data_IF_614227914277
#
_entry.id   IF_614227914277
#
_cell.length_a   1.000
_cell.length_b   1.000
_cell.length_c   1.000
_cell.angle_alpha   90.00
_cell.angle_beta   90.00
_cell.angle_gamma   90.00
#
_symmetry.space_group_name_H-M   'P 1'
#
loop_
_entity.id
_entity.type
_entity.pdbx_description
1 polymer ?
#
# COMPACT_ATOMS: atom_id res chain seq x y z
N UNK A 1 -3.64 1.73 13.27
CA UNK A 1 -4.11 0.46 13.60
C UNK A 1 -5.04 0.22 12.72
N UNK A 2 -6.05 0.95 12.42
CA UNK A 2 -6.84 0.71 11.42
C UNK A 2 -6.61 0.77 9.66
N UNK A 3 -5.86 2.47 9.63
CA UNK A 3 -5.01 1.88 8.40
C UNK A 3 -4.34 1.15 8.02
N UNK A 4 -2.84 0.72 8.99
CA UNK A 4 -2.47 -0.98 8.68
C UNK A 4 -3.28 -1.85 8.66
N UNK A 5 -3.82 -2.28 9.04
CA UNK A 5 -5.22 -3.08 9.13
C UNK A 5 -5.50 -3.09 7.29
N UNK A 6 -6.10 -1.92 6.79
CA UNK A 6 -7.00 -2.15 5.50
C UNK A 6 -5.68 -2.57 4.72
N UNK A 7 -4.50 -1.48 4.88
CA UNK A 7 -3.39 -1.73 3.56
C UNK A 7 -2.80 -2.85 3.55
N UNK A 8 -2.76 -3.82 4.96
CA UNK A 8 -2.73 -5.44 4.87
C UNK A 8 -3.45 -6.19 4.29
N UNK A 9 -5.17 -5.67 4.33
CA UNK A 9 -5.92 -6.22 3.37
C UNK A 9 -5.71 -6.45 2.26
N UNK A 10 -5.59 -5.04 1.47
CA UNK A 10 -5.46 -4.83 0.27
C UNK A 10 -4.03 -5.24 -0.62
N UNK A 11 -2.88 -5.70 0.70
CA UNK A 11 -1.59 -6.32 -0.22
C UNK A 11 -1.54 -7.68 -0.29
N UNK A 12 -2.00 -7.90 0.94
CA UNK A 12 -2.17 -9.98 1.29
C UNK A 12 -3.20 -10.64 0.64
N UNK A 13 -4.79 -9.90 0.69
CA UNK A 13 -5.80 -10.42 0.46
C UNK A 13 -6.07 -11.02 -1.07
N UNK A 14 -5.48 -10.37 -2.09
CA UNK A 14 -4.93 -10.56 -3.12
C UNK A 14 -3.96 -12.01 -3.38
N UNK A 15 -3.23 -12.20 -2.32
CA UNK A 15 -2.06 -13.23 -2.63
C UNK A 15 -2.52 -14.57 -2.75
N UNK A 16 -4.00 -14.60 -1.82
CA UNK A 16 -3.61 -16.38 -1.70
C UNK A 16 -5.69 -16.20 -0.88
N UNK A 17 -6.21 -16.98 -2.10
CA UNK A 17 -7.96 -17.10 -1.70
C UNK A 17 -8.73 -18.65 -1.33
N UNK A 18 -8.02 -18.78 -0.45
CA UNK A 18 -8.18 -20.34 0.32
C UNK A 18 -9.62 -20.68 -0.12
N UNK A 19 -9.85 -22.15 -0.91
CA UNK A 19 -11.55 -22.53 -0.86
C UNK A 19 -12.02 -23.09 0.57
N UNK A 20 -11.27 -23.48 1.41
CA UNK A 20 -11.82 -23.40 2.61
C UNK A 20 -12.40 -22.53 3.45
N UNK A 21 -13.06 -22.79 4.10
CA UNK A 21 -13.88 -20.98 4.81
C UNK A 21 -13.19 -21.26 6.24
N UNK A 22 -12.41 -22.31 6.64
CA UNK A 22 -11.81 -22.08 7.86
C UNK A 22 -10.65 -21.30 7.72
N UNK A 23 -9.88 -21.61 6.40
CA UNK A 23 -8.65 -21.32 6.25
C UNK A 23 -8.95 -19.76 5.59
N UNK A 24 -9.36 -19.38 5.07
CA UNK A 24 -9.87 -18.08 4.37
C UNK A 24 -10.03 -17.18 5.35
N UNK A 25 -10.79 -17.28 6.73
CA UNK A 25 -11.20 -16.84 7.71
C UNK A 25 -10.18 -16.59 9.02
N UNK A 26 -8.82 -17.42 8.69
CA UNK A 26 -7.93 -17.58 9.57
C UNK A 26 -6.74 -16.58 8.37
N UNK A 27 -6.76 -16.82 7.52
CA UNK A 27 -5.92 -16.01 6.12
C UNK A 27 -6.53 -14.66 6.47
N UNK A 28 -7.45 -13.79 6.71
CA UNK A 28 -8.19 -12.63 6.24
C UNK A 28 -7.74 -12.25 7.94
N UNK A 29 -7.90 -12.97 9.24
CA UNK A 29 -7.62 -12.54 10.34
C UNK A 29 -6.03 -12.00 10.48
N UNK A 30 -5.46 -13.28 9.79
CA UNK A 30 -3.94 -13.30 9.64
C UNK A 30 -3.51 -12.26 9.02
N UNK A 31 -4.00 -11.74 7.37
CA UNK A 31 -3.30 -10.81 6.56
C UNK A 31 -3.66 -9.16 7.66
N UNK A 32 -5.20 -9.11 8.24
CA UNK A 32 -5.23 -7.70 8.73
C UNK A 32 -3.93 -7.53 9.91
N UNK A 33 -4.22 -8.90 10.85
CA UNK A 33 -2.96 -8.71 12.26
C UNK A 33 -1.71 -8.45 11.87
N UNK A 34 -0.99 -8.89 10.94
CA UNK A 34 0.51 -8.59 10.47
C UNK A 34 0.78 -6.97 10.57
N UNK A 35 0.29 -6.62 9.85
CA UNK A 35 0.73 -5.37 9.54
C UNK A 35 0.08 -4.30 10.72
N UNK A 36 -0.75 -4.83 11.49
CA UNK A 36 -0.88 -3.93 12.50
C UNK A 36 -0.53 -4.53 13.68
N UNK A 37 -0.14 -5.51 13.62
CA UNK A 37 0.68 -5.70 14.53
C UNK A 37 2.46 -5.32 14.86
N UNK A 38 2.90 -5.09 13.79
CA UNK A 38 4.53 -4.63 13.43
C UNK A 38 3.94 -3.01 13.25
N UNK A 39 2.96 -2.51 13.24
CA UNK A 39 2.41 -1.29 13.45
C UNK A 39 3.14 -0.68 14.59
N UNK A 40 2.09 -1.38 15.55
CA UNK A 40 1.77 -1.44 16.70
C UNK A 40 3.00 -1.37 17.61
N UNK A 41 3.96 -2.32 17.28
CA UNK A 41 5.23 -2.73 17.76
C UNK A 41 6.61 -1.55 17.25
N UNK A 42 6.46 -0.64 16.20
CA UNK A 42 6.39 0.43 16.08
C UNK A 42 6.79 1.76 16.76
N UNK A 43 5.26 1.74 16.88
CA UNK A 43 4.69 2.52 17.72
C UNK A 43 5.03 2.80 19.19
N UNK A 44 5.45 1.40 19.57
CA UNK A 44 5.45 0.81 21.04
C UNK A 44 3.69 0.99 21.97
N UNK A 45 3.07 0.37 20.92
CA UNK A 45 2.00 0.11 21.91
C UNK A 45 1.62 -0.93 22.61
N UNK A 46 1.44 -1.38 23.45
CA UNK A 46 1.45 -2.69 24.62
C UNK A 46 0.62 -3.14 24.26
N UNK A 47 0.61 -4.37 24.58
CA UNK A 47 -1.57 -5.64 24.25
C UNK A 47 -1.55 -5.55 22.95
N UNK A 48 0.07 -6.16 22.48
CA UNK A 48 -0.23 -6.88 20.72
C UNK A 48 -0.77 -7.98 20.74
N UNK A 49 -0.66 -8.61 21.44
CA UNK A 49 -1.03 -9.97 21.66
C UNK A 49 -2.76 -10.27 21.86
N UNK A 50 -3.10 -9.55 22.52
CA UNK A 50 -4.50 -8.89 23.07
C UNK A 50 -5.22 -8.63 22.12
N UNK A 51 -4.53 -7.31 21.12
CA UNK A 51 -5.26 -7.05 20.09
C UNK A 51 -5.48 -7.51 18.75
N UNK A 52 -4.37 -8.91 18.84
CA UNK A 52 -4.47 -9.52 17.42
C UNK A 52 -5.25 -10.81 17.97
N UNK A 53 -5.01 -11.34 19.30
CA UNK A 53 -6.56 -12.11 19.64
C UNK A 53 -8.16 -11.71 19.79
N UNK A 54 -7.71 -10.62 19.90
CA UNK A 54 -9.26 -9.50 19.32
C UNK A 54 -9.90 -9.34 17.62
N UNK A 55 -8.38 -10.13 17.03
CA UNK A 55 -8.91 -10.31 15.67
C UNK A 55 -9.56 -11.71 15.19
N UNK A 56 -8.62 -12.48 16.08
CA UNK A 56 -8.67 -14.24 15.49
C UNK A 56 -9.98 -14.66 16.25
N UNK A 57 -10.16 -14.56 18.21
CA UNK A 57 -11.55 -14.54 18.16
C UNK A 57 -13.00 -14.77 17.67
N UNK A 58 -13.54 -13.75 16.92
CA UNK A 58 -14.42 -13.69 16.50
C UNK A 58 -14.96 -14.47 15.16
N UNK A 59 -13.96 -14.92 14.84
CA UNK A 59 -13.96 -15.65 13.44
C UNK A 59 -13.69 -17.35 13.90
N UNK A 60 -13.07 -17.72 15.24
CA UNK A 60 -12.59 -19.09 15.88
C UNK A 60 -14.43 -19.08 16.67
N UNK A 61 -15.15 -18.19 16.96
CA UNK A 61 -16.12 -18.58 17.86
C UNK A 61 -17.37 -18.79 16.54
N UNK A 62 -17.36 -17.98 15.85
CA UNK A 62 -18.92 -17.79 14.46
C UNK A 62 -18.10 -19.43 13.32
N UNK A 63 -16.86 -19.82 13.33
CA UNK A 63 -16.79 -20.95 13.25
C UNK A 63 -17.68 -22.32 13.36
N UNK A 64 -17.85 -22.22 14.97
CA UNK A 64 -18.32 -23.25 15.79
C UNK A 64 -19.78 -23.51 14.87
N UNK A 65 -20.77 -22.30 15.08
CA UNK A 65 -21.92 -22.56 14.59
C UNK A 65 -21.89 -22.82 12.92
N UNK A 66 -20.81 -22.69 11.66
CA UNK A 66 -20.61 -22.82 10.40
C UNK A 66 -20.30 -24.73 10.37
N UNK A 67 -19.87 -25.30 11.57
CA UNK A 67 -19.45 -26.65 11.47
C UNK A 67 -20.91 -27.45 11.74
N UNK A 68 -21.75 -27.20 12.62
CA UNK A 68 -23.35 -27.27 12.79
C UNK A 68 -24.26 -26.86 10.98
N UNK A 69 -23.51 -25.84 10.23
CA UNK A 69 -24.59 -25.80 9.38
C UNK A 69 -25.54 -24.95 9.37
N UNK A 70 -24.92 -23.83 10.43
CA UNK A 70 -26.19 -22.97 10.61
C UNK A 70 -25.77 -22.03 9.95
N UNK A 71 -24.45 -21.63 10.12
CA UNK A 71 -23.92 -20.12 9.23
C UNK A 71 -23.17 -20.49 7.75
N UNK A 72 -23.28 -20.05 6.78
CA UNK A 72 -22.36 -20.51 5.58
C UNK A 72 -21.63 -19.53 5.36
N UNK A 73 -20.55 -19.59 4.76
CA UNK A 73 -19.01 -19.08 4.79
C UNK A 73 -19.08 -17.67 4.95
N UNK A 74 -20.12 -16.85 4.19
CA UNK A 74 -20.18 -15.63 3.92
C UNK A 74 -20.79 -14.88 4.93
N UNK A 75 -21.77 -15.41 6.01
CA UNK A 75 -22.40 -15.09 7.40
C UNK A 75 -20.81 -14.95 8.30
N UNK A 76 -19.54 -15.88 7.94
CA UNK A 76 -18.93 -16.23 9.02
C UNK A 76 -17.60 -15.32 8.55
N UNK A 77 -17.17 -14.92 7.23
CA UNK A 77 -16.70 -13.66 7.07
C UNK A 77 -16.93 -12.77 7.52
N UNK A 78 -18.29 -11.86 6.74
CA UNK A 78 -19.20 -10.48 7.19
C UNK A 78 -19.08 -10.56 8.68
N UNK A 79 -19.82 -11.62 9.42
CA UNK A 79 -19.80 -11.72 11.12
C UNK A 79 -18.64 -11.47 12.07
N UNK A 80 -17.72 -11.86 11.38
CA UNK A 80 -15.88 -11.68 11.62
C UNK A 80 -16.13 -10.59 11.71
N UNK A 81 -16.31 -9.86 10.92
CA UNK A 81 -15.41 -8.27 10.55
C UNK A 81 -15.91 -7.62 11.65
N UNK A 82 -17.82 -7.76 11.52
CA UNK A 82 -18.68 -7.12 12.13
C UNK A 82 -18.47 -7.05 14.02
N UNK A 83 -18.14 -8.40 14.91
CA UNK A 83 -17.53 -8.52 15.32
C UNK A 83 -16.48 -8.39 16.43
N UNK A 84 -15.27 -8.30 14.84
CA UNK A 84 -13.68 -7.69 15.44
C UNK A 84 -13.97 -6.46 15.91
N UNK A 85 -14.62 -5.31 15.03
CA UNK A 85 -14.55 -3.85 15.22
C UNK A 85 -14.67 -3.91 17.52
N UNK A 86 -16.16 -3.65 17.61
CA UNK A 86 -16.30 -3.75 19.12
C UNK A 86 -15.13 -5.14 19.98
N UNK A 87 -15.19 -5.99 19.92
CA UNK A 87 -14.23 -6.66 20.12
C UNK A 87 -12.33 -5.63 20.68
N UNK A 88 -12.15 -5.19 19.64
CA UNK A 88 -10.84 -4.19 19.43
C UNK A 88 -11.04 -3.00 20.23
N UNK A 89 -12.27 -2.53 20.08
CA UNK A 89 -12.47 -1.52 21.40
C UNK A 89 -12.45 -1.81 22.67
N UNK A 90 -12.99 -2.97 23.00
CA UNK A 90 -13.08 -3.58 24.23
C UNK A 90 -11.47 -3.84 24.60
N UNK A 91 -10.38 -4.10 23.56
CA UNK A 91 -9.35 -4.16 24.73
C UNK A 91 -8.78 -2.55 24.59
N UNK A 92 -9.01 -1.98 23.69
CA UNK A 92 -8.12 -0.41 23.28
C UNK A 92 -8.91 -0.12 24.53
N UNK A 93 -10.30 0.38 25.24
CA UNK A 93 -10.63 0.49 26.37
C UNK A 93 -10.26 -0.01 27.61
N UNK A 94 -10.02 -1.35 27.71
CA UNK A 94 -9.16 -2.02 28.98
C UNK A 94 -8.34 -1.34 28.83
N UNK A 95 -6.90 -1.31 27.64
CA UNK A 95 -5.70 -1.25 27.71
C UNK A 95 -5.20 0.86 27.58
N UNK A 96 -6.44 1.13 28.09
CA UNK A 96 -5.62 2.49 27.25
C UNK A 96 -4.98 3.39 28.16
N UNK A 97 -4.54 2.74 29.08
CA UNK A 97 -2.90 3.15 29.86
C UNK A 97 -1.79 2.80 29.85
N UNK A 98 -1.80 1.09 29.03
CA UNK A 98 -0.48 0.98 29.72
C UNK A 98 -0.27 1.06 27.87
N UNK A 99 1.11 1.78 28.37
CA UNK A 99 1.91 1.80 27.43
C UNK A 99 2.98 0.75 26.86
N UNK A 100 3.48 0.50 25.85
CA UNK A 100 4.53 -0.57 25.04
C UNK A 100 5.43 -0.16 25.11
N UNK A 101 7.07 -0.17 24.83
CA UNK A 101 7.94 0.44 24.15
C UNK A 101 8.64 -0.37 23.02
N UNK A 102 8.67 0.76 22.67
CA UNK A 102 8.94 1.18 21.00
C UNK A 102 10.12 0.02 20.77
N UNK A 103 9.87 -0.83 19.58
CA UNK A 103 11.02 -1.91 19.36
C UNK A 103 12.17 -1.00 18.96
N UNK A 104 12.85 -2.08 19.00
CA UNK A 104 14.84 -1.89 19.25
C UNK A 104 15.04 -2.47 17.87
N UNK A 105 14.11 -3.42 17.69
CA UNK A 105 14.78 -3.96 16.45
C UNK A 105 14.44 -3.19 14.87
N UNK A 106 15.95 -3.14 14.49
CA UNK A 106 16.41 -1.79 13.23
C UNK A 106 15.12 -2.32 11.95
N UNK A 107 14.61 -3.70 11.51
CA UNK A 107 13.94 -3.74 10.65
C UNK A 107 12.58 -3.13 10.54
N UNK A 108 11.99 -3.41 11.92
CA UNK A 108 10.79 -2.56 12.04
C UNK A 108 10.80 -1.61 12.55
N UNK A 109 11.81 -0.81 12.55
CA UNK A 109 12.19 0.88 12.88
C UNK A 109 11.99 1.09 11.24
N UNK A 110 13.23 0.72 10.63
CA UNK A 110 13.24 0.86 8.97
C UNK A 110 12.02 0.78 8.10
N UNK A 111 11.42 -0.17 8.43
CA UNK A 111 9.73 -0.27 8.00
C UNK A 111 9.11 0.98 8.80
N UNK A 112 9.19 1.24 9.55
CA UNK A 112 7.87 2.68 9.99
C UNK A 112 8.58 3.87 9.50
N UNK A 113 9.48 3.83 9.50
CA UNK A 113 10.66 5.02 9.18
C UNK A 113 10.12 5.29 8.03
N UNK A 114 10.36 4.46 6.52
CA UNK A 114 10.28 4.52 5.21
C UNK A 114 8.62 3.72 5.04
N UNK A 115 7.47 4.33 5.68
CA UNK A 115 6.10 3.77 5.61
C UNK A 115 5.90 3.79 4.28
N UNK A 116 6.08 5.55 3.46
CA UNK A 116 5.57 5.46 2.15
C UNK A 116 6.25 4.43 1.70
N UNK A 117 7.63 4.03 1.33
CA UNK A 117 8.54 2.90 0.09
C UNK A 117 7.62 2.20 0.68
N UNK A 118 7.19 1.81 1.73
CA UNK A 118 6.79 0.12 2.12
C UNK A 118 5.45 -0.11 1.24
N UNK A 119 4.37 1.43 1.72
CA UNK A 119 3.67 0.91 1.45
C UNK A 119 3.17 1.21 -0.53
N UNK A 120 4.30 1.91 -1.16
CA UNK A 120 4.38 2.01 -2.67
C UNK A 120 4.48 0.41 -3.03
N UNK A 121 5.96 -0.42 -2.84
CA UNK A 121 6.24 -1.16 -2.85
C UNK A 121 5.08 -2.57 -3.06
N UNK A 122 4.45 -2.53 -2.05
CA UNK A 122 3.59 -3.27 -1.89
C UNK A 122 1.78 -3.08 -2.33
N UNK A 123 1.60 -1.72 -2.71
CA UNK A 123 0.50 -1.40 -3.81
C UNK A 123 1.13 -2.09 -5.55
N UNK A 124 2.19 -1.92 -5.30
CA UNK A 124 3.13 -2.07 -6.52
C UNK A 124 3.49 -3.66 -6.51
N UNK A 125 3.13 -4.40 -5.93
CA UNK A 125 3.50 -6.28 -5.72
C UNK A 125 2.69 -6.59 -6.72
N UNK A 126 1.77 -6.29 -6.94
CA UNK A 126 0.82 -6.98 -8.36
C UNK A 126 1.32 -6.80 -9.89
N UNK A 127 2.28 -5.80 -9.31
CA UNK A 127 2.98 -5.75 -11.16
C UNK A 127 3.83 -6.14 -11.76
N UNK A 128 4.37 -7.19 -10.49
CA UNK A 128 5.49 -8.34 -10.91
C UNK A 128 4.46 -9.56 -11.06
N UNK A 129 3.79 -9.56 -11.00
CA UNK A 129 2.94 -10.78 -11.33
C UNK A 129 2.15 -10.33 -12.73
N UNK A 130 1.27 -9.38 -12.80
CA UNK A 130 0.02 -9.34 -14.00
C UNK A 130 0.63 -7.64 -14.44
N UNK A 131 2.37 -7.63 -14.82
CA UNK A 131 2.47 -6.75 -15.62
C UNK A 131 1.83 -5.89 -16.46
N UNK A 132 1.43 -4.27 -16.22
CA UNK A 132 0.55 -3.47 -17.00
C UNK A 132 1.42 -2.08 -17.45
N UNK A 133 1.09 -2.03 -18.71
CA UNK A 133 1.75 -0.50 -19.12
C UNK A 133 0.41 0.54 -18.81
N UNK A 134 0.85 1.42 -17.40
CA UNK A 134 0.03 2.18 -17.38
C UNK A 134 -0.61 3.24 -19.06
N UNK A 135 -1.40 3.63 -19.03
CA UNK A 135 -2.05 4.70 -19.60
C UNK A 135 -1.02 6.12 -19.72
N UNK A 136 -0.57 6.28 -20.75
CA UNK A 136 0.53 7.75 -21.18
C UNK A 136 -0.55 8.74 -19.93
N UNK A 137 -1.85 9.01 -19.80
CA UNK A 137 -2.03 10.08 -18.94
C UNK A 137 -1.72 10.06 -17.69
N UNK A 138 -1.55 8.50 -17.21
CA UNK A 138 -1.36 8.88 -16.01
C UNK A 138 -0.10 9.85 -15.37
N UNK A 139 0.73 9.45 -16.06
CA UNK A 139 1.82 10.26 -16.37
C UNK A 139 1.83 12.12 -15.98
N UNK A 140 0.50 12.29 -17.01
CA UNK A 140 0.49 13.47 -16.62
C UNK A 140 -0.49 14.11 -15.31
N UNK A 141 -1.41 13.10 -14.96
CA UNK A 141 -2.22 13.22 -13.67
C UNK A 141 -1.22 13.88 -12.67
N UNK A 142 -0.03 12.21 -12.44
CA UNK A 142 1.50 12.50 -11.56
C UNK A 142 1.76 13.84 -11.50
N UNK A 143 2.15 14.67 -13.04
CA UNK A 143 2.78 15.75 -12.90
C UNK A 143 1.77 17.26 -12.82
N UNK A 144 0.73 17.13 -12.63
CA UNK A 144 -0.55 18.10 -12.67
C UNK A 144 -0.89 17.85 -10.67
N UNK A 145 -0.37 16.84 -10.28
CA UNK A 145 -0.74 16.83 -8.57
C UNK A 145 0.34 17.77 -8.24
N UNK A 146 1.88 17.52 -8.81
CA UNK A 146 3.07 18.44 -8.37
C UNK A 146 2.94 20.17 -8.73
N UNK A 147 1.65 20.49 -9.53
CA UNK A 147 1.69 21.75 -9.52
C UNK A 147 0.72 22.77 -8.62
N UNK A 148 -0.26 21.76 -7.65
CA UNK A 148 -1.12 21.52 -6.58
C UNK A 148 0.04 22.34 -5.28
N UNK A 149 1.21 21.28 -5.17
CA UNK A 149 2.20 22.04 -4.61
C UNK A 149 3.37 22.78 -4.62
N UNK A 150 4.05 22.54 -6.07
CA UNK A 150 4.94 23.58 -6.69
C UNK A 150 4.24 24.56 -6.80
N UNK A 151 3.87 25.17 -5.95
CA UNK A 151 3.13 26.89 -6.02
C UNK A 151 4.76 27.57 -5.60
N UNK A 152 5.37 27.56 -5.03
CA UNK A 152 6.93 28.41 -5.09
C UNK A 152 7.83 27.77 -6.19
N UNK A 153 7.42 26.96 -6.89
CA UNK A 153 8.58 27.19 -8.45
C UNK A 153 7.61 26.82 -9.72
N UNK A 154 6.77 27.89 -9.85
CA UNK A 154 5.45 27.12 -11.22
C UNK A 154 5.99 27.15 -11.92
N UNK A 155 7.14 27.97 -12.46
CA UNK A 155 7.77 27.77 -13.20
C UNK A 155 8.44 26.54 -13.93
N UNK A 156 9.35 25.79 -13.03
CA UNK A 156 9.76 24.80 -13.38
C UNK A 156 8.64 23.67 -13.44
N UNK A 157 7.36 23.61 -12.61
CA UNK A 157 6.42 22.89 -13.00
C UNK A 157 5.61 22.70 -14.12
N UNK A 158 5.32 23.74 -14.70
CA UNK A 158 4.84 23.84 -15.82
C UNK A 158 5.95 23.68 -16.67
N UNK A 159 7.24 23.86 -17.24
CA UNK A 159 7.60 23.27 -17.62
C UNK A 159 7.77 21.44 -17.93
N UNK A 160 7.79 21.17 -16.69
CA UNK A 160 8.05 19.63 -16.82
C UNK A 160 6.55 19.21 -17.08
N UNK A 161 5.68 19.93 -16.49
CA UNK A 161 4.43 19.38 -17.08
C UNK A 161 4.28 19.52 -18.76
N UNK A 162 4.66 20.49 -19.31
CA UNK A 162 4.62 20.68 -20.69
C UNK A 162 5.37 19.95 -21.08
N UNK A 163 6.86 19.50 -20.61
CA UNK A 163 7.43 18.14 -21.87
C UNK A 163 6.33 17.07 -20.87
N UNK A 164 6.35 16.42 -20.34
CA UNK A 164 5.27 15.26 -20.45
C UNK A 164 4.16 15.21 -20.90
N UNK A 165 3.54 16.85 -20.72
CA UNK A 165 2.32 16.40 -22.09
C UNK A 165 2.94 16.49 -23.65
N UNK A 166 3.84 17.27 -23.56
CA UNK A 166 4.80 16.58 -24.99
C UNK A 166 5.03 15.22 -25.33
N UNK A 167 5.39 14.68 -24.57
CA UNK A 167 5.96 13.32 -24.62
C UNK A 167 4.96 12.06 -24.97
N UNK A 168 3.51 12.66 -24.10
CA UNK A 168 2.49 12.22 -24.28
C UNK A 168 1.39 12.07 -25.67
N UNK A 169 1.73 13.42 -26.70
CA UNK A 169 1.59 13.36 -27.67
C UNK A 169 2.08 12.57 -28.78
N UNK A 170 3.74 12.49 -28.14
CA UNK A 170 4.61 11.62 -29.32
C UNK A 170 4.37 10.04 -29.07
N UNK A 171 4.10 9.51 -27.69
CA UNK A 171 3.76 7.75 -27.56
C UNK A 171 2.26 7.98 -27.89
N UNK A 172 1.58 8.54 -28.07
CA UNK A 172 0.07 8.28 -28.96
C UNK A 172 0.71 8.27 -30.85
N UNK A 173 1.78 9.15 -31.51
CA UNK A 173 1.90 9.26 -32.43
C UNK A 173 3.18 8.11 -33.02
N UNK A 174 3.66 7.57 -31.84
CA UNK A 174 4.74 6.52 -32.54
C UNK A 174 4.19 5.18 -32.66
N UNK A 175 4.83 4.30 -33.05
CA UNK A 175 4.49 2.74 -33.64
C UNK A 175 3.99 2.24 -31.43
N UNK A 176 3.77 1.20 -31.52
CA UNK A 176 3.56 0.61 -29.96
C UNK A 176 4.80 0.55 -29.26
N UNK A 177 5.54 -0.55 -29.67
CA UNK A 177 6.78 -0.82 -29.28
C UNK A 177 7.71 0.43 -28.35
N UNK A 178 7.94 1.59 -29.83
CA UNK A 178 8.44 2.70 -29.20
C UNK A 178 7.69 3.56 -28.03
N UNK A 179 5.97 3.52 -28.83
CA UNK A 179 5.26 4.01 -27.18
C UNK A 179 5.89 3.79 -25.57
N UNK A 180 5.61 2.14 -25.39
CA UNK A 180 5.94 1.53 -24.82
C UNK A 180 7.24 1.62 -24.13
N UNK A 181 8.01 1.81 -24.75
CA UNK A 181 9.75 2.18 -24.35
C UNK A 181 10.10 3.75 -23.72
N UNK A 182 8.92 4.78 -24.75
CA UNK A 182 8.80 6.20 -23.91
C UNK A 182 7.78 6.35 -22.40
N UNK A 183 6.95 5.37 -22.67
CA UNK A 183 6.10 5.21 -21.35
C UNK A 183 7.25 4.91 -19.79
N UNK A 184 7.77 4.02 -20.00
CA UNK A 184 8.67 3.54 -19.22
C UNK A 184 10.36 4.39 -18.70
N UNK A 185 10.66 4.88 -20.12
CA UNK A 185 11.60 6.11 -19.44
C UNK A 185 11.03 7.12 -19.43
N UNK A 186 9.47 7.64 -19.10
CA UNK A 186 9.02 8.32 -18.36
C UNK A 186 8.65 8.34 -17.17
N UNK A 187 8.40 7.14 -16.73
CA UNK A 187 8.36 6.51 -15.54
C UNK A 187 9.50 6.81 -14.77
N UNK A 188 10.72 6.21 -15.21
CA UNK A 188 12.09 5.74 -15.05
C UNK A 188 12.39 8.02 -14.23
N UNK A 189 12.31 8.24 -15.86
CA UNK A 189 12.45 10.05 -15.75
C UNK A 189 11.79 10.40 -14.13
N UNK A 190 10.70 9.87 -13.87
CA UNK A 190 9.85 10.74 -12.49
C UNK A 190 10.12 10.46 -11.46
N UNK A 191 10.77 8.94 -11.54
CA UNK A 191 11.58 8.16 -10.33
C UNK A 191 12.42 9.22 -9.63
N UNK A 192 13.54 9.59 -11.13
CA UNK A 192 14.45 10.64 -10.58
C UNK A 192 14.52 11.95 -10.39
N UNK A 193 13.27 12.69 -10.71
CA UNK A 193 12.58 13.67 -10.28
C UNK A 193 11.93 13.76 -9.25
N UNK A 194 11.24 12.45 -8.60
CA UNK A 194 11.14 12.20 -7.17
C UNK A 194 12.24 12.16 -6.33
N UNK A 195 13.01 11.52 -6.33
CA UNK A 195 14.12 11.27 -5.60
C UNK A 195 15.24 12.60 -5.21
N UNK A 196 15.14 13.20 -6.69
CA UNK A 196 15.92 15.02 -6.36
C UNK A 196 14.80 15.64 -5.55
N UNK A 197 13.70 15.39 -5.74
CA UNK A 197 12.77 16.37 -4.24
C UNK A 197 12.70 15.49 -3.02
N UNK A 198 13.03 14.31 -3.09
CA UNK A 198 13.35 13.75 -1.67
C UNK A 198 14.57 14.44 -1.03
N UNK A 199 15.63 14.12 -2.02
CA UNK A 199 16.85 14.34 -1.25
C UNK A 199 16.69 15.90 -0.77
N UNK A 200 16.43 16.86 -1.55
CA UNK A 200 16.81 18.36 -1.57
C UNK A 200 15.31 19.13 -0.47
N UNK A 201 14.15 18.05 -0.31
CA UNK A 201 13.20 18.53 0.41
C UNK A 201 12.09 19.42 0.30
N UNK A 202 11.98 19.56 -1.04
CA UNK A 202 11.33 20.85 -2.04
C UNK A 202 10.40 20.65 -2.84
N UNK A 203 8.95 21.30 -3.21
CA UNK A 203 8.21 20.88 -3.75
C UNK A 203 6.94 20.42 -3.04
N UNK A 204 7.36 19.32 -2.95
CA UNK A 204 6.40 17.90 -2.46
C UNK A 204 6.65 17.57 -0.88
N UNK A 205 6.00 17.32 0.14
CA UNK A 205 6.41 16.34 1.43
C UNK A 205 7.32 15.93 1.19
N UNK A 206 8.42 14.75 1.67
CA UNK A 206 9.34 13.96 1.66
C UNK A 206 8.88 12.62 1.66
N UNK A 207 7.68 12.57 2.35
CA UNK A 207 6.67 11.08 1.86
C UNK A 207 6.06 10.77 0.92
N UNK A 208 5.20 11.84 -0.13
CA UNK A 208 5.13 11.91 -0.95
C UNK A 208 6.10 11.47 -2.17
N UNK A 209 7.49 12.10 -2.09
CA UNK A 209 7.81 12.17 -2.96
C UNK A 209 8.90 10.52 -3.06
N UNK A 210 8.78 10.63 -1.76
CA UNK A 210 9.17 8.78 -1.59
C UNK A 210 8.54 7.72 -2.14
N UNK A 211 7.21 7.93 -1.72
CA UNK A 211 6.37 7.20 -1.85
C UNK A 211 6.04 6.97 -3.88
N UNK A 212 5.95 8.03 -4.15
CA UNK A 212 5.70 8.22 -5.69
C UNK A 212 7.13 7.94 -6.22
N UNK A 213 8.26 8.09 -6.09
CA UNK A 213 10.05 7.63 -6.42
C UNK A 213 9.62 6.21 -6.56
N UNK A 214 9.49 5.51 -5.21
CA UNK A 214 9.36 3.87 -5.46
C UNK A 214 8.99 3.55 -6.28
N UNK A 215 7.38 3.96 -6.38
CA UNK A 215 6.15 3.58 -6.83
C UNK A 215 6.65 3.59 -8.18
N UNK A 216 6.87 4.77 -9.11
CA UNK A 216 7.13 4.77 -10.57
C UNK A 216 8.63 4.02 -10.88
N UNK A 217 9.25 3.89 -9.90
CA UNK A 217 10.83 2.95 -10.37
C UNK A 217 10.48 1.40 -10.76
N UNK A 218 9.75 1.08 -9.63
CA UNK A 218 8.78 -0.55 -9.98
C UNK A 218 8.13 -0.24 -11.43
N UNK A 219 7.00 0.55 -11.39
CA UNK A 219 6.50 0.45 -12.82
C UNK A 219 7.69 0.46 -14.22
N UNK A 220 8.63 1.52 -14.63
CA UNK A 220 9.29 1.86 -15.18
C UNK A 220 10.64 0.34 -15.19
N UNK A 221 10.60 0.08 -14.10
CA UNK A 221 11.76 -1.78 -14.22
C UNK A 221 10.53 -2.65 -14.70
N UNK A 222 9.92 -3.27 -14.25
CA UNK A 222 8.79 -3.67 -14.86
C UNK A 222 8.22 -3.67 -16.31
N UNK A 223 7.76 -2.97 -16.97
CA UNK A 223 8.19 -2.56 -18.35
C UNK A 223 8.98 -2.92 -18.93
N UNK A 224 10.44 -2.24 -18.71
CA UNK A 224 11.58 -2.91 -19.44
C UNK A 224 11.48 -3.81 -19.51
N UNK A 225 11.57 -5.20 -18.33
CA UNK A 225 12.00 -6.07 -18.10
C UNK A 225 11.28 -7.36 -18.93
N UNK A 226 9.81 -7.04 -19.50
CA UNK A 226 8.59 -7.09 -19.65
C UNK A 226 8.30 -7.20 -21.42
N UNK A 227 8.71 -6.07 -21.54
CA UNK A 227 8.57 -5.96 -23.08
C UNK A 227 9.65 -5.59 -23.61
N UNK A 228 10.99 -5.85 -22.97
CA UNK A 228 12.67 -5.90 -23.80
C UNK A 228 13.67 -6.64 -23.05
#
# INVERSE_FOLDING_TARGET
MLVAMLVGMALFGPLWTPGRVEVAALWMAASMSVPMALWMRYRGHGRIFEMCAAMFVPYLVLLVPYWFGVLDGHAVEMGGHLLMLPAMVAVLVRYRHEHGTPSTNPVVRALGERWPAAIALAITFDFWQAPLVPPVWTLLLCQAVYLFWGRRTPRTQLVVFSLYASLAVVVILVSPHTGVLLIALGWGAHAVWDLVHHVRDAVVPRWWSEFCGVFDLVIAVTILMVWF
#
